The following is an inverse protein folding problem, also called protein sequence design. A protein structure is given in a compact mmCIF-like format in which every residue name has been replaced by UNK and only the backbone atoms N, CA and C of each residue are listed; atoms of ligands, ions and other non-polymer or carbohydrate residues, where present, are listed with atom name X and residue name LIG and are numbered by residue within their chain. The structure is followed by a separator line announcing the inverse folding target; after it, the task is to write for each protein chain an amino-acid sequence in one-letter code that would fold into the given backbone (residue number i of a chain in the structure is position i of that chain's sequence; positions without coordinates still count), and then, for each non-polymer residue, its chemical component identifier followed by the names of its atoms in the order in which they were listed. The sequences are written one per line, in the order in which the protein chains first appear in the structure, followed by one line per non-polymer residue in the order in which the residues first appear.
data_IF_911596760925
#
_entry.id   IF_911596760925
#
_cell.length_a   1.000
_cell.length_b   1.000
_cell.length_c   1.000
_cell.angle_alpha   90.00
_cell.angle_beta   90.00
_cell.angle_gamma   90.00
#
_symmetry.space_group_name_H-M   'P 1'
#
loop_
_entity.id
_entity.type
_entity.pdbx_description
1 polymer ?
#
# COMPACT_ATOMS: atom_id res chain seq x y z
N UNK A 1 16.00 14.24 36.91
CA UNK A 1 16.06 15.44 37.29
C UNK A 1 17.00 16.44 36.23
N UNK A 2 16.56 16.52 34.78
CA UNK A 2 17.60 17.41 34.11
C UNK A 2 16.29 18.14 33.47
N UNK A 3 16.24 19.23 33.29
CA UNK A 3 15.89 20.60 32.93
C UNK A 3 16.83 21.00 32.17
N UNK A 4 16.25 21.55 30.64
CA UNK A 4 16.69 22.45 30.00
C UNK A 4 15.67 22.93 29.47
N UNK A 5 15.82 24.34 30.42
CA UNK A 5 15.23 25.68 29.23
C UNK A 5 16.11 25.98 28.04
N UNK A 6 15.60 26.43 27.06
CA UNK A 6 16.35 27.14 26.44
C UNK A 6 15.42 28.06 26.05
N UNK A 7 15.68 29.59 26.24
CA UNK A 7 15.47 30.71 26.20
C UNK A 7 15.43 31.15 24.45
N UNK A 8 14.15 32.10 24.44
CA UNK A 8 13.74 33.33 23.20
C UNK A 8 14.73 33.61 22.59
N UNK A 9 14.86 33.33 21.29
CA UNK A 9 15.49 34.55 20.31
C UNK A 9 14.23 35.10 19.58
N UNK A 10 13.66 36.51 19.65
CA UNK A 10 13.38 37.01 18.43
C UNK A 10 14.14 37.30 17.61
N UNK A 11 13.57 37.05 15.92
CA UNK A 11 14.35 38.12 15.32
C UNK A 11 13.11 37.93 13.91
N UNK A 12 12.96 39.02 13.68
CA UNK A 12 11.62 39.73 12.59
C UNK A 12 12.53 40.05 11.46
N UNK A 13 12.69 39.88 10.07
CA UNK A 13 13.33 40.54 9.00
C UNK A 13 12.11 39.42 7.84
N UNK A 14 10.96 40.39 7.08
CA UNK A 14 11.19 41.69 6.05
C UNK A 14 10.61 40.59 4.62
N UNK A 15 9.90 40.36 4.61
CA UNK A 15 9.28 40.72 3.15
C UNK A 15 9.88 40.45 1.79
N UNK A 16 9.62 39.35 0.47
CA UNK A 16 9.92 39.55 -0.34
C UNK A 16 7.92 38.71 -1.07
N UNK A 17 7.18 39.14 -1.67
CA UNK A 17 6.91 39.03 -2.37
C UNK A 17 7.09 39.04 -3.65
N UNK A 18 7.20 37.07 -4.19
CA UNK A 18 7.07 37.52 -5.68
C UNK A 18 5.73 36.79 -6.04
N UNK A 19 4.94 37.22 -6.92
CA UNK A 19 3.68 37.08 -7.63
C UNK A 19 4.89 35.92 -8.62
N UNK A 20 4.71 34.81 -8.26
CA UNK A 20 4.49 33.98 -9.26
C UNK A 20 3.83 33.44 -10.09
N UNK A 21 2.57 33.85 -10.63
CA UNK A 21 1.55 33.35 -11.32
C UNK A 21 2.15 31.83 -12.13
N UNK A 22 2.28 30.41 -11.54
CA UNK A 22 2.64 29.42 -12.64
C UNK A 22 0.63 28.73 -12.83
N UNK A 23 0.34 30.06 -13.87
CA UNK A 23 -0.94 28.63 -14.18
C UNK A 23 -0.52 27.07 -15.38
N UNK A 24 -0.39 26.14 -13.94
CA UNK A 24 -0.46 24.74 -13.94
C UNK A 24 -1.79 24.45 -14.54
N UNK A 25 -2.22 24.25 -15.32
CA UNK A 25 -3.47 23.41 -16.16
C UNK A 25 -3.95 22.81 -15.64
N UNK A 26 -4.19 22.56 -14.14
CA UNK A 26 -4.76 21.04 -13.73
C UNK A 26 -5.98 20.66 -14.76
N UNK A 27 -5.64 20.07 -15.57
CA UNK A 27 -6.69 19.62 -16.01
C UNK A 27 -7.79 19.56 -15.36
N UNK A 28 -9.28 19.71 -15.26
CA UNK A 28 -10.32 19.01 -14.44
C UNK A 28 -10.83 17.86 -14.63
N UNK A 29 -9.88 16.91 -13.41
CA UNK A 29 -10.19 14.98 -13.46
C UNK A 29 -11.91 15.32 -13.55
N UNK A 30 -12.55 14.50 -14.04
CA UNK A 30 -13.67 14.70 -14.16
C UNK A 30 -14.49 13.92 -12.49
N UNK A 31 -15.22 14.29 -11.82
CA UNK A 31 -15.46 13.71 -10.81
C UNK A 31 -16.44 12.37 -11.14
N UNK A 32 -16.34 11.46 -10.38
CA UNK A 32 -16.94 9.97 -10.96
C UNK A 32 -18.38 10.23 -11.12
N UNK A 33 -18.59 10.31 -12.38
CA UNK A 33 -20.26 9.80 -13.03
C UNK A 33 -19.60 8.54 -13.03
N UNK A 34 -21.05 7.75 -12.21
CA UNK A 34 -21.64 6.21 -12.12
C UNK A 34 -21.75 5.89 -13.80
N UNK A 35 -20.68 5.37 -14.14
CA UNK A 35 -20.65 5.00 -15.41
C UNK A 35 -20.52 3.31 -15.14
N UNK A 36 -20.64 2.55 -15.91
CA UNK A 36 -20.22 1.05 -15.47
C UNK A 36 -18.93 1.22 -15.26
N UNK A 37 -18.68 0.49 -13.96
CA UNK A 37 -17.31 0.73 -14.05
C UNK A 37 -16.87 -0.43 -14.54
N UNK A 38 -15.69 -0.09 -15.29
CA UNK A 38 -14.38 -0.48 -16.03
C UNK A 38 -14.12 -1.62 -14.42
N UNK A 39 -13.94 -2.92 -15.06
CA UNK A 39 -13.90 -3.66 -13.69
C UNK A 39 -11.99 -3.46 -13.42
N UNK A 40 -12.15 -3.36 -12.36
CA UNK A 40 -10.93 -2.66 -11.57
C UNK A 40 -9.89 -4.28 -11.83
N UNK A 41 -9.18 -4.00 -12.60
CA UNK A 41 -7.67 -4.96 -13.13
C UNK A 41 -6.85 -5.83 -12.06
N UNK A 42 -6.86 -5.38 -10.76
CA UNK A 42 -6.50 -6.17 -9.65
C UNK A 42 -7.31 -7.22 -8.84
N UNK A 43 -9.26 -6.72 -8.91
CA UNK A 43 -10.40 -7.79 -8.76
C UNK A 43 -10.03 -8.90 -10.10
N UNK A 44 -9.69 -8.52 -10.79
CA UNK A 44 -10.04 -9.40 -12.13
C UNK A 44 -9.01 -10.31 -12.10
N UNK A 45 -7.88 -10.15 -11.68
CA UNK A 45 -6.93 -10.72 -11.46
C UNK A 45 -7.52 -11.96 -10.30
N UNK A 46 -7.97 -11.30 -9.45
CA UNK A 46 -8.19 -11.97 -7.91
C UNK A 46 -8.97 -13.46 -8.23
N UNK A 47 -10.08 -12.93 -9.28
CA UNK A 47 -11.19 -13.51 -9.76
C UNK A 47 -10.52 -15.04 -10.29
N UNK A 48 -9.40 -15.02 -10.69
CA UNK A 48 -8.94 -16.13 -11.51
C UNK A 48 -8.06 -16.81 -9.89
N UNK A 49 -7.99 -16.71 -9.05
CA UNK A 49 -7.88 -17.71 -7.81
C UNK A 49 -8.85 -18.86 -7.31
N UNK A 50 -8.54 -19.59 -6.79
CA UNK A 50 -9.72 -20.38 -6.02
C UNK A 50 -9.91 -19.79 -5.09
N UNK A 51 -11.42 -20.05 -4.59
CA UNK A 51 -12.05 -19.05 -3.87
C UNK A 51 -11.48 -18.78 -2.23
N UNK A 52 -11.21 -20.09 -2.10
CA UNK A 52 -10.41 -20.08 -0.75
C UNK A 52 -8.65 -19.14 -0.63
N UNK A 53 -8.25 -19.43 -1.48
CA UNK A 53 -6.62 -18.60 -1.85
C UNK A 53 -7.08 -17.00 -1.83
N UNK A 54 -8.68 -16.69 -2.80
CA UNK A 54 -8.73 -15.11 -2.91
C UNK A 54 -9.32 -15.00 -1.79
N UNK A 55 -10.16 -15.50 -0.34
CA UNK A 55 -10.24 -14.72 0.58
C UNK A 55 -8.83 -14.48 1.20
N UNK A 56 -7.79 -15.10 1.08
CA UNK A 56 -6.87 -15.19 1.89
C UNK A 56 -6.11 -13.98 0.53
N UNK A 57 -6.14 -13.32 -0.13
CA UNK A 57 -5.63 -12.26 -1.42
C UNK A 57 -5.96 -11.34 -0.34
N UNK A 58 -7.11 -11.15 -0.40
CA UNK A 58 -7.81 -10.43 -0.29
C UNK A 58 -7.89 -9.87 1.51
N UNK A 59 -7.69 -10.68 2.27
CA UNK A 59 -7.24 -10.15 3.82
C UNK A 59 -5.79 -9.78 3.91
N UNK A 60 -5.09 -9.97 2.76
CA UNK A 60 -3.55 -9.53 3.06
C UNK A 60 -3.49 -8.74 1.94
N UNK A 61 -4.71 -8.50 0.77
CA UNK A 61 -4.46 -7.10 0.05
C UNK A 61 -3.06 -6.52 -0.39
N UNK A 62 -1.87 -6.68 0.01
CA UNK A 62 -0.72 -6.20 0.05
C UNK A 62 0.21 -7.09 -0.48
N UNK A 63 1.61 -6.97 -1.37
CA UNK A 63 2.47 -7.90 -1.26
C UNK A 63 3.77 -7.98 -0.26
N UNK A 64 4.01 -8.68 0.51
CA UNK A 64 4.64 -8.93 1.79
C UNK A 64 5.95 -8.19 1.93
N UNK A 65 6.67 -8.27 0.17
CA UNK A 65 8.14 -7.97 -0.34
C UNK A 65 7.79 -6.69 -0.33
N UNK A 66 6.95 -6.30 -1.05
CA UNK A 66 7.06 -4.92 -1.95
C UNK A 66 5.36 -4.45 -1.07
N UNK A 67 5.54 -3.67 -0.38
CA UNK A 67 4.08 -3.07 0.62
C UNK A 67 3.17 -2.43 -0.09
N UNK A 68 4.17 -2.12 -1.18
CA UNK A 68 3.16 -0.86 -1.90
C UNK A 68 2.28 -1.32 -2.88
N UNK A 69 2.46 -2.47 -3.38
CA UNK A 69 1.96 -3.48 -4.60
C UNK A 69 0.78 -3.68 -3.97
N UNK A 70 -0.56 -3.97 -4.72
CA UNK A 70 -1.48 -4.43 -4.26
C UNK A 70 -1.20 -5.94 -5.08
N UNK A 71 -1.77 -7.36 -4.71
CA UNK A 71 -2.17 -8.33 -4.89
C UNK A 71 -2.49 -8.06 -6.29
N UNK A 72 -2.12 -8.54 -7.52
CA UNK A 72 -3.25 -8.87 -8.52
C UNK A 72 -2.69 -7.55 -9.72
N UNK A 73 -2.16 -6.71 -9.12
CA UNK A 73 -1.62 -5.30 -9.93
C UNK A 73 -0.31 -5.81 -11.01
N UNK A 74 0.76 -6.73 -10.69
CA UNK A 74 1.29 -7.37 -11.55
C UNK A 74 1.01 -8.67 -12.20
N UNK A 75 -0.35 -9.00 -12.05
CA UNK A 75 -0.70 -10.57 -12.55
C UNK A 75 -1.23 -11.42 -11.74
N UNK A 76 -1.48 -12.72 -11.76
CA UNK A 76 -2.07 -13.43 -10.78
C UNK A 76 -0.97 -13.50 -9.37
N UNK A 77 -1.83 -13.60 -8.80
CA UNK A 77 -0.67 -13.46 -7.31
C UNK A 77 -0.12 -14.61 -6.99
N UNK A 78 0.76 -14.80 -6.53
CA UNK A 78 1.56 -16.42 -6.25
C UNK A 78 1.85 -16.91 -4.73
N UNK A 79 0.90 -17.79 -4.55
CA UNK A 79 0.56 -18.48 -3.54
C UNK A 79 2.48 -18.76 -3.27
N UNK A 80 2.70 -18.71 -1.79
CA UNK A 80 4.10 -19.60 -0.81
C UNK A 80 3.73 -20.08 0.41
N UNK A 81 4.21 -21.35 0.84
CA UNK A 81 3.89 -21.57 2.29
C UNK A 81 5.36 -21.22 2.73
N UNK A 82 4.96 -20.69 3.99
CA UNK A 82 6.04 -20.25 4.73
C UNK A 82 5.74 -20.86 6.37
N UNK A 83 6.32 -21.59 6.09
CA UNK A 83 6.17 -22.28 8.12
C UNK A 83 5.04 -22.96 8.13
N UNK A 84 4.19 -23.43 6.75
CA UNK A 84 3.08 -24.13 7.10
C UNK A 84 1.82 -22.97 6.91
N UNK A 85 2.49 -21.47 6.76
CA UNK A 85 1.32 -20.60 6.59
C UNK A 85 0.98 -20.20 4.96
N UNK A 86 0.31 -19.93 4.73
CA UNK A 86 -0.38 -19.38 2.98
C UNK A 86 0.36 -17.59 3.44
N UNK A 87 0.77 -17.14 2.41
CA UNK A 87 1.25 -15.91 2.46
C UNK A 87 1.70 -15.48 0.48
N UNK A 88 1.33 -14.69 -0.07
CA UNK A 88 1.16 -14.09 -1.24
C UNK A 88 1.98 -12.97 -1.33
N UNK A 89 2.38 -13.14 -3.17
CA UNK A 89 3.19 -12.02 -3.40
C UNK A 89 3.05 -11.63 -4.65
N UNK A 90 3.04 -10.50 -5.04
CA UNK A 90 2.70 -9.88 -6.16
C UNK A 90 3.38 -10.66 -7.63
N UNK A 91 4.74 -11.03 -7.61
CA UNK A 91 5.31 -11.96 -8.98
C UNK A 91 6.53 -12.85 -8.07
N UNK A 92 6.96 -13.44 -9.07
CA UNK A 92 8.12 -14.25 -9.18
C UNK A 92 9.27 -13.95 -8.21
N UNK A 93 9.50 -12.41 -8.58
CA UNK A 93 10.90 -11.77 -7.90
C UNK A 93 10.95 -11.59 -6.21
N UNK A 94 9.90 -11.90 -5.97
CA UNK A 94 9.55 -11.66 -4.38
C UNK A 94 9.62 -12.85 -3.63
N UNK A 95 9.51 -14.01 -4.76
CA UNK A 95 9.53 -14.91 -3.92
C UNK A 95 11.31 -15.37 -2.79
N UNK A 96 11.96 -15.41 -3.30
CA UNK A 96 13.15 -15.26 -2.70
C UNK A 96 13.44 -14.29 -1.95
N UNK A 97 12.76 -12.98 -2.06
CA UNK A 97 13.02 -12.21 -0.24
C UNK A 97 12.35 -12.86 0.51
N UNK A 98 10.84 -12.92 0.39
CA UNK A 98 10.05 -13.50 1.10
C UNK A 98 10.80 -14.97 1.95
N UNK A 99 11.28 -16.01 1.69
CA UNK A 99 11.43 -17.16 1.75
C UNK A 99 12.79 -16.75 2.80
N UNK A 100 13.65 -15.43 2.18
CA UNK A 100 15.18 -15.55 2.97
C UNK A 100 14.97 -15.05 4.90
N UNK A 101 13.55 -14.65 4.98
CA UNK A 101 13.54 -14.48 6.66
C UNK A 101 11.75 -14.92 7.34
N UNK A 102 11.95 -15.68 6.65
CA UNK A 102 10.61 -16.37 7.19
C UNK A 102 9.53 -15.42 8.84
N UNK A 103 10.27 -15.51 9.49
CA UNK A 103 9.69 -14.36 10.62
C UNK A 103 9.02 -13.36 9.94
N UNK A 104 10.05 -12.42 9.90
CA UNK A 104 9.68 -11.05 9.30
C UNK A 104 8.52 -11.67 8.52
N UNK A 105 8.49 -12.62 7.38
CA UNK A 105 7.69 -12.52 6.48
C UNK A 105 6.15 -12.37 7.09
N UNK A 106 6.08 -13.30 8.17
CA UNK A 106 5.09 -13.74 8.58
C UNK A 106 4.50 -12.78 9.45
N UNK A 107 5.57 -11.65 9.97
CA UNK A 107 5.36 -11.00 11.03
C UNK A 107 4.72 -9.53 9.99
N UNK A 108 5.27 -9.40 8.91
CA UNK A 108 4.33 -8.06 7.94
C UNK A 108 3.11 -8.90 7.09
N UNK A 109 2.89 -10.49 7.14
CA UNK A 109 1.90 -10.67 6.69
C UNK A 109 0.46 -10.27 7.60
N UNK A 110 1.00 -10.52 9.29
CA UNK A 110 -0.13 -10.15 10.08
C UNK A 110 -0.42 -8.79 10.20
N UNK A 111 0.47 -8.08 10.04
CA UNK A 111 0.41 -6.36 9.90
C UNK A 111 -0.21 -6.27 8.84
N UNK A 112 0.18 -6.46 7.39
CA UNK A 112 -0.76 -6.05 6.25
C UNK A 112 -2.26 -6.60 6.43
N UNK A 113 -2.78 -7.48 7.22
CA UNK A 113 -3.80 -8.40 7.46
C UNK A 113 -4.73 -7.38 8.44
N UNK A 114 -3.73 -6.41 9.03
CA UNK A 114 -4.17 -5.78 10.03
C UNK A 114 -4.38 -4.28 9.36
N UNK A 115 -4.00 -3.39 8.97
CA UNK A 115 -4.10 -2.72 7.51
C UNK A 115 -5.35 -2.74 6.91
N UNK A 116 -5.55 -3.91 5.86
CA UNK A 116 -6.64 -4.07 4.91
C UNK A 116 -7.98 -4.46 5.87
N UNK A 117 -8.04 -4.93 7.00
CA UNK A 117 -9.14 -4.34 7.71
C UNK A 117 -9.56 -3.07 8.48
N UNK A 118 -8.70 -2.62 8.38
CA UNK A 118 -8.65 -0.85 8.84
C UNK A 118 -9.18 -0.28 7.47
N UNK A 119 -9.15 -0.32 5.94
CA UNK A 119 -9.38 -0.37 4.94
C UNK A 119 -10.72 -0.28 4.28
N UNK A 120 -10.82 -1.35 4.55
CA UNK A 120 -12.28 -2.11 4.58
C UNK A 120 -13.39 -1.12 5.69
N UNK A 121 -13.29 -0.67 6.98
CA UNK A 121 -14.10 -0.27 7.57
C UNK A 121 -14.45 1.37 7.46
N UNK A 122 -13.70 1.86 6.51
CA UNK A 122 -14.42 3.25 6.14
C UNK A 122 -15.00 3.56 4.63
#
# INVERSE_FOLDING_TARGET
MNRYQFTAATALLATLVLTGCNSSKTKPQPDAATGPSTPDPVAAERTKLDPADRTLVEAQDWCVVNTEERLGSMGLPMKLDIKGQPVFICCKGCKRKAEADPEKTLAMVAELKARAKVDQKK
#
